data_IF_888607782364
#
_entry.id   IF_888607782364
#
_cell.length_a   1.000
_cell.length_b   1.000
_cell.length_c   1.000
_cell.angle_alpha   90.00
_cell.angle_beta   90.00
_cell.angle_gamma   90.00
#
_symmetry.space_group_name_H-M   'P 1'
#
loop_
_entity.id
_entity.type
_entity.pdbx_description
1 polymer ?
#
# COMPACT_ATOMS: atom_id res chain seq x y z
N UNK A 1 9.81 1.61 25.24
CA UNK A 1 8.71 1.89 24.65
C UNK A 1 9.08 1.81 23.05
N UNK A 2 8.24 0.82 22.45
CA UNK A 2 8.81 -0.11 21.26
C UNK A 2 9.42 0.23 19.89
N UNK A 3 8.49 1.15 20.08
CA UNK A 3 8.29 1.98 18.28
C UNK A 3 8.53 3.27 18.77
N UNK A 4 9.17 4.29 17.26
CA UNK A 4 9.61 5.42 17.47
C UNK A 4 8.61 6.24 17.00
N UNK A 5 8.67 7.66 17.56
CA UNK A 5 7.39 8.24 17.13
C UNK A 5 7.21 8.76 16.17
N UNK A 6 7.86 8.70 14.80
CA UNK A 6 7.66 8.67 13.32
C UNK A 6 6.82 6.93 12.92
N UNK A 7 7.06 5.86 13.25
CA UNK A 7 6.03 4.61 13.52
C UNK A 7 4.45 5.03 13.78
N UNK A 8 4.60 5.76 14.63
CA UNK A 8 3.24 6.06 15.62
C UNK A 8 2.76 6.97 14.82
N UNK A 9 3.50 7.95 13.76
CA UNK A 9 2.87 9.27 13.36
C UNK A 9 2.04 8.58 11.78
N UNK A 10 3.07 7.74 11.61
CA UNK A 10 2.44 6.75 10.30
C UNK A 10 1.40 6.10 10.36
N UNK A 11 1.00 5.37 12.11
CA UNK A 11 -0.17 4.28 12.11
C UNK A 11 -0.77 5.24 12.38
N UNK A 12 -1.14 6.26 13.36
CA UNK A 12 -2.29 7.16 13.58
C UNK A 12 -2.83 7.95 12.10
N UNK A 13 -1.78 8.29 11.48
CA UNK A 13 -1.94 9.10 10.55
C UNK A 13 -1.77 8.90 8.80
N UNK A 14 -2.27 7.47 8.75
CA UNK A 14 -1.75 6.75 7.21
C UNK A 14 -1.87 7.79 6.08
N UNK A 15 -0.75 8.46 5.05
CA UNK A 15 -1.06 9.01 4.06
C UNK A 15 -1.29 7.77 2.86
N UNK A 16 -1.91 8.45 2.40
CA UNK A 16 -2.38 7.54 0.55
C UNK A 16 -2.92 6.34 1.12
N UNK A 17 -4.05 6.18 1.87
CA UNK A 17 -4.55 5.29 2.09
C UNK A 17 -5.76 5.33 1.42
N UNK A 18 -5.61 3.91 0.39
CA UNK A 18 -6.85 3.66 -0.66
C UNK A 18 -6.19 2.45 -1.35
N UNK A 19 -7.70 2.23 -2.54
CA UNK A 19 -6.62 1.73 -3.89
C UNK A 19 -7.47 2.46 -4.84
N UNK A 20 -6.00 2.23 -6.28
CA UNK A 20 -7.32 2.71 -6.99
C UNK A 20 -7.45 1.30 -8.02
N UNK A 21 -8.44 2.05 -8.61
CA UNK A 21 -9.36 0.92 -9.96
C UNK A 21 -8.29 -0.06 -10.91
N UNK A 22 -8.49 -1.07 -10.89
CA UNK A 22 -7.07 -2.18 -11.24
C UNK A 22 -7.71 -2.25 -12.90
N UNK A 23 -8.77 -1.87 -13.41
CA UNK A 23 -9.27 -1.66 -14.95
C UNK A 23 -8.37 -0.06 -15.43
N UNK A 24 -7.48 0.52 -14.72
CA UNK A 24 -6.95 1.28 -15.01
C UNK A 24 -5.80 1.34 -15.78
N UNK A 25 -5.39 1.48 -17.27
CA UNK A 25 -4.25 1.19 -17.49
C UNK A 25 -2.97 2.32 -17.08
N UNK A 26 -3.53 3.00 -16.76
CA UNK A 26 -2.33 3.19 -16.15
C UNK A 26 -1.47 3.17 -14.63
N UNK A 27 -2.75 2.16 -13.87
CA UNK A 27 -2.44 1.78 -12.80
C UNK A 27 -1.81 0.52 -12.49
N UNK A 28 -0.68 0.11 -12.23
CA UNK A 28 0.68 -0.89 -11.81
C UNK A 28 0.40 -1.09 -10.40
N UNK A 29 -0.05 -2.68 -10.16
CA UNK A 29 -0.41 -3.02 -8.92
C UNK A 29 0.54 -4.17 -8.68
N UNK A 30 1.01 -3.96 -7.55
CA UNK A 30 2.04 -4.83 -7.17
C UNK A 30 1.52 -5.53 -5.54
N UNK A 31 1.61 -6.59 -5.83
CA UNK A 31 1.12 -7.42 -4.40
C UNK A 31 2.47 -8.21 -4.27
N UNK A 32 2.84 -7.91 -2.80
CA UNK A 32 4.24 -8.73 -2.10
C UNK A 32 4.16 -9.29 -1.23
N UNK A 33 4.11 -10.38 -0.89
CA UNK A 33 4.05 -11.10 0.44
C UNK A 33 4.30 -12.34 0.82
N UNK A 34 4.48 -13.42 1.99
CA UNK A 34 5.32 -14.68 1.93
C UNK A 34 4.05 -14.82 2.44
N UNK A 35 3.18 -15.91 2.47
CA UNK A 35 1.85 -16.56 2.79
C UNK A 35 2.26 -16.80 4.37
N UNK A 36 3.33 -17.65 4.65
CA UNK A 36 4.01 -17.86 5.92
C UNK A 36 4.69 -17.04 6.84
N UNK A 37 4.14 -15.77 6.68
CA UNK A 37 4.20 -14.64 7.70
C UNK A 37 3.18 -13.95 7.85
N UNK A 38 2.46 -13.85 7.24
CA UNK A 38 1.21 -13.14 7.60
C UNK A 38 1.01 -12.00 6.82
N UNK A 39 2.31 -11.47 6.82
CA UNK A 39 2.15 -9.77 6.02
C UNK A 39 1.64 -9.88 4.67
N UNK A 40 1.08 -9.60 3.95
CA UNK A 40 0.99 -9.56 2.50
C UNK A 40 0.66 -7.71 2.74
N UNK A 41 1.50 -7.35 1.64
CA UNK A 41 1.79 -6.20 1.40
C UNK A 41 0.87 -5.63 -0.25
N UNK A 42 0.52 -4.79 -0.57
CA UNK A 42 -0.27 -4.42 -1.89
C UNK A 42 -0.33 -2.92 -2.02
N UNK A 43 0.95 -3.00 -3.12
CA UNK A 43 1.14 -1.31 -3.66
C UNK A 43 0.42 -1.24 -5.08
N UNK A 44 -0.09 -0.26 -4.80
CA UNK A 44 -0.27 0.40 -6.49
C UNK A 44 -0.33 1.67 -6.56
N UNK A 45 0.51 1.80 -7.98
CA UNK A 45 1.49 3.41 -8.65
C UNK A 45 0.25 3.34 -9.61
N UNK A 46 -0.15 4.84 -9.59
CA UNK A 46 -0.63 5.78 -10.99
C UNK A 46 0.44 6.39 -11.51
N UNK A 47 0.40 5.84 -13.19
CA UNK A 47 1.91 6.08 -13.92
C UNK A 47 1.11 7.04 -15.24
N UNK A 48 1.21 8.46 -15.61
CA UNK A 48 0.87 9.17 -16.71
C UNK A 48 1.88 8.41 -18.32
N UNK A 49 1.16 9.23 -18.88
CA UNK A 49 1.58 8.93 -20.46
C UNK A 49 3.10 9.39 -20.57
N UNK A 50 3.76 10.10 -19.83
CA UNK A 50 5.21 10.43 -19.80
C UNK A 50 5.91 9.33 -19.18
N UNK A 51 5.42 8.33 -18.33
CA UNK A 51 5.99 7.74 -17.46
C UNK A 51 6.18 8.13 -15.99
N UNK A 52 6.00 8.85 -15.60
CA UNK A 52 5.92 9.71 -14.44
C UNK A 52 4.86 8.96 -13.39
N UNK A 53 5.70 8.65 -12.23
CA UNK A 53 4.64 8.10 -11.52
C UNK A 53 4.06 9.24 -10.75
N UNK A 54 2.71 9.05 -10.58
CA UNK A 54 1.51 10.74 -10.29
C UNK A 54 0.96 10.64 -8.86
N UNK A 55 0.94 9.16 -8.31
CA UNK A 55 0.52 9.29 -7.09
C UNK A 55 0.34 7.73 -6.58
N UNK A 56 0.97 7.02 -5.80
CA UNK A 56 1.33 5.85 -5.02
C UNK A 56 0.05 5.77 -4.23
N UNK A 57 -0.82 4.63 -3.98
CA UNK A 57 -1.40 4.17 -2.82
C UNK A 57 -1.57 3.16 -2.19
N UNK A 58 -1.14 2.51 -0.86
CA UNK A 58 -1.19 1.42 -0.62
C UNK A 58 -2.70 1.26 0.42
N UNK A 59 -3.28 -0.37 0.57
CA UNK A 59 -4.14 -0.51 1.53
C UNK A 59 -3.35 -0.35 2.68
N UNK A 60 -3.37 0.30 3.47
CA UNK A 60 -2.79 0.44 5.01
C UNK A 60 -3.63 -0.51 5.93
N UNK A 61 -3.98 -1.51 5.57
CA UNK A 61 -4.66 -2.66 6.28
C UNK A 61 -5.05 -3.81 5.56
N UNK A 62 -3.74 -4.93 5.28
CA UNK A 62 -4.00 -5.94 5.19
C UNK A 62 -4.38 -6.34 6.39
N UNK A 63 -5.11 -6.69 7.34
CA UNK A 63 -6.15 -7.30 8.01
C UNK A 63 -5.37 -8.70 7.38
N UNK A 64 -4.82 -9.66 8.26
CA UNK A 64 -4.44 -10.60 8.56
C UNK A 64 -5.59 -11.06 8.77
N UNK A 65 -6.70 -11.72 8.36
CA UNK A 65 -8.05 -12.61 8.54
C UNK A 65 -7.11 -13.84 8.50
N UNK A 66 -6.45 -13.88 9.37
CA UNK A 66 -6.62 -15.59 9.89
C UNK A 66 -7.63 -15.44 10.92
N UNK A 67 -8.65 -16.45 10.72
CA UNK A 67 -9.10 -16.82 11.49
C UNK A 67 -8.67 -17.71 12.81
#
# INVERSE_FOLDING_TARGET
MAYSEKVIDHYENPRNVGSFDNNDDNVGSGMVGAPACGDVMKLQIKVNDEGIIEDARSPTRVKSSLP
#
